data_IF_966717638415
#
_entry.id   IF_966717638415
#
_cell.length_a   1.000
_cell.length_b   1.000
_cell.length_c   1.000
_cell.angle_alpha   90.00
_cell.angle_beta   90.00
_cell.angle_gamma   90.00
#
_symmetry.space_group_name_H-M   'P 1'
#
loop_
_entity.id
_entity.type
_entity.pdbx_description
1 polymer ?
#
# COMPACT_ATOMS: atom_id res chain seq x y z
N UNK A 1 16.40 0.16 -0.43
CA UNK A 1 16.73 1.47 -1.36
C UNK A 1 15.67 2.60 -0.58
N UNK A 2 16.38 3.34 -1.53
CA UNK A 2 15.65 4.99 -1.14
C UNK A 2 14.46 5.20 -1.54
N UNK A 3 13.57 5.28 -0.79
CA UNK A 3 12.33 5.89 -1.04
C UNK A 3 12.48 7.37 -1.52
N UNK A 4 12.06 7.64 -2.42
CA UNK A 4 11.79 8.66 -3.32
C UNK A 4 10.01 8.72 -3.00
N UNK A 5 9.71 10.36 -2.88
CA UNK A 5 8.23 10.58 -3.29
C UNK A 5 8.26 11.91 -3.15
N UNK A 6 7.45 11.93 -4.60
CA UNK A 6 6.99 13.36 -5.24
C UNK A 6 6.99 14.46 -4.23
N UNK A 7 6.88 15.76 -4.30
CA UNK A 7 6.72 16.68 -3.56
C UNK A 7 5.18 16.60 -3.29
N UNK A 8 4.33 16.68 -4.15
CA UNK A 8 2.87 16.18 -4.69
C UNK A 8 2.23 15.50 -3.87
N UNK A 9 2.74 14.40 -3.55
CA UNK A 9 2.43 13.22 -2.96
C UNK A 9 2.60 13.75 -1.46
N UNK A 10 3.52 13.95 -0.91
CA UNK A 10 3.47 14.45 0.34
C UNK A 10 3.07 15.90 1.01
N UNK A 11 2.83 16.60 0.39
CA UNK A 11 1.94 17.97 0.56
C UNK A 11 0.50 17.51 0.32
N UNK A 12 -0.23 16.28 -0.29
CA UNK A 12 -1.37 15.35 -0.19
C UNK A 12 -1.66 15.11 0.96
N UNK A 13 -0.93 14.41 1.13
CA UNK A 13 -1.00 13.14 2.49
C UNK A 13 -1.19 13.76 3.64
N UNK A 14 0.26 15.46 4.14
CA UNK A 14 0.21 16.01 4.85
C UNK A 14 -1.07 17.07 5.02
N UNK A 15 -1.99 17.22 3.70
CA UNK A 15 -2.81 18.60 3.80
C UNK A 15 -4.29 17.32 4.06
N UNK A 16 -4.46 16.57 3.41
CA UNK A 16 -5.55 15.80 3.83
C UNK A 16 -6.14 15.32 5.05
N UNK A 17 -4.41 14.78 5.70
CA UNK A 17 -4.59 14.00 6.82
C UNK A 17 -3.86 14.95 8.10
N UNK A 18 -3.16 15.77 8.20
CA UNK A 18 -2.45 16.55 8.85
C UNK A 18 -1.25 15.96 9.94
N UNK A 19 -1.36 16.49 11.03
CA UNK A 19 -0.01 15.48 11.65
C UNK A 19 -0.15 13.69 11.34
N UNK A 20 -1.47 13.20 11.38
CA UNK A 20 -1.32 11.77 11.47
C UNK A 20 -0.81 12.00 9.46
N UNK A 21 -1.01 12.28 8.76
CA UNK A 21 -0.08 12.07 7.37
C UNK A 21 0.99 12.33 7.53
N UNK A 22 1.46 13.48 8.07
CA UNK A 22 2.87 13.59 8.25
C UNK A 22 3.71 12.30 8.72
N UNK A 23 3.41 12.21 9.80
CA UNK A 23 3.90 11.02 10.78
C UNK A 23 3.65 9.44 10.04
N UNK A 24 2.31 9.63 9.40
CA UNK A 24 2.46 8.34 8.41
C UNK A 24 3.68 8.54 7.01
N UNK A 25 3.86 9.65 7.01
CA UNK A 25 5.19 9.84 5.62
C UNK A 25 6.25 9.66 6.53
N UNK A 26 6.70 9.90 7.53
CA UNK A 26 8.18 9.87 8.40
C UNK A 26 8.34 8.37 8.59
N UNK A 27 7.15 7.52 8.70
CA UNK A 27 7.37 6.12 9.27
C UNK A 27 7.35 5.55 8.03
N UNK A 28 6.66 5.99 6.88
CA UNK A 28 6.48 5.06 5.38
C UNK A 28 7.90 4.10 5.19
N UNK A 29 8.89 4.98 5.10
CA UNK A 29 10.10 3.73 4.87
C UNK A 29 10.38 2.68 5.62
N UNK A 30 9.91 3.10 7.23
CA UNK A 30 10.27 2.17 7.96
C UNK A 30 9.28 0.82 7.89
N UNK A 31 7.77 1.08 7.61
CA UNK A 31 6.84 0.52 7.15
C UNK A 31 7.28 -0.80 5.90
N UNK A 32 7.47 -0.44 5.01
CA UNK A 32 7.96 -0.64 3.53
C UNK A 32 9.15 -1.69 4.27
N UNK A 33 10.21 -1.51 4.98
CA UNK A 33 10.82 -2.57 4.80
C UNK A 33 10.24 -3.61 5.78
N UNK A 34 9.63 -3.61 7.24
CA UNK A 34 8.80 -4.46 8.02
C UNK A 34 8.22 -4.85 7.47
N UNK A 35 7.51 -4.98 6.04
CA UNK A 35 6.13 -5.76 5.08
C UNK A 35 7.14 -5.89 4.19
N UNK A 36 8.06 -6.14 3.90
CA UNK A 36 9.20 -6.70 2.75
C UNK A 36 9.28 -7.72 3.68
N UNK A 37 10.09 -7.57 4.43
CA UNK A 37 10.44 -8.91 5.65
C UNK A 37 9.23 -9.73 5.99
N UNK A 38 8.58 -9.56 6.33
CA UNK A 38 7.31 -9.81 7.22
C UNK A 38 6.76 -10.90 6.16
N UNK A 39 6.34 -10.23 5.05
CA UNK A 39 6.02 -11.17 4.10
C UNK A 39 7.11 -11.66 2.49
N UNK A 40 8.33 -11.69 3.07
CA UNK A 40 8.78 -11.83 1.80
C UNK A 40 9.13 -11.72 0.42
N UNK A 41 8.85 -10.05 0.56
CA UNK A 41 8.50 -9.28 -0.93
C UNK A 41 10.11 -8.28 -1.19
N UNK A 42 10.38 -8.15 -2.36
CA UNK A 42 10.27 -7.08 -2.65
C UNK A 42 9.55 -6.14 -3.57
N UNK A 43 9.69 -5.02 -2.66
CA UNK A 43 9.17 -4.62 -3.21
C UNK A 43 9.62 -3.18 -4.26
N UNK A 44 9.02 -3.01 -5.44
CA UNK A 44 9.66 -2.19 -6.44
C UNK A 44 9.20 -0.56 -6.67
N UNK A 45 9.95 -0.02 -7.16
CA UNK A 45 9.40 1.76 -7.21
C UNK A 45 7.96 1.63 -7.38
N UNK A 46 7.02 2.95 -6.48
CA UNK A 46 5.61 2.82 -6.65
C UNK A 46 5.63 3.32 -8.06
N UNK A 47 4.23 3.24 -8.54
CA UNK A 47 3.01 3.96 -9.58
C UNK A 47 2.91 4.93 -9.44
N UNK A 48 3.56 5.95 -10.64
CA UNK A 48 3.58 7.06 -10.83
C UNK A 48 2.26 7.73 -11.58
N UNK A 49 1.61 9.25 -11.33
CA UNK A 49 1.35 9.43 -10.41
C UNK A 49 1.18 8.68 -9.05
N UNK A 50 1.35 8.86 -7.80
CA UNK A 50 0.41 8.41 -6.60
C UNK A 50 -0.60 9.97 -5.99
N UNK A 51 -1.65 8.95 -5.66
CA UNK A 51 -2.75 9.96 -5.08
C UNK A 51 -2.49 10.04 -3.14
N UNK A 52 -3.22 9.49 -3.10
CA UNK A 52 -3.99 9.35 -1.32
C UNK A 52 -3.44 7.93 -0.43
N UNK A 53 -2.83 7.05 -1.43
CA UNK A 53 -2.10 5.73 -1.24
C UNK A 53 -0.48 5.52 -2.05
N UNK A 54 -0.36 4.92 -0.94
CA UNK A 54 0.89 4.25 -1.35
C UNK A 54 0.93 2.86 -2.29
N UNK A 55 1.28 2.84 -3.14
CA UNK A 55 1.05 1.74 -4.69
C UNK A 55 2.12 1.55 -5.29
N UNK A 56 2.20 -0.15 -5.08
CA UNK A 56 4.07 -0.39 -6.00
C UNK A 56 3.72 -1.83 -6.16
N UNK A 57 4.28 -1.74 -7.16
CA UNK A 57 4.36 -3.26 -7.69
C UNK A 57 6.04 -4.15 -6.96
N UNK A 58 5.17 -5.37 -6.49
CA UNK A 58 6.22 -6.34 -5.96
C UNK A 58 5.84 -7.45 -5.95
N UNK A 59 7.55 -8.45 -6.14
CA UNK A 59 7.66 -9.58 -6.30
C UNK A 59 7.56 -10.24 -4.98
N UNK A 60 6.43 -11.45 -5.17
CA UNK A 60 6.45 -12.42 -3.51
C UNK A 60 7.01 -13.07 -3.89
N UNK A 61 7.14 -14.45 -2.61
CA UNK A 61 8.08 -15.78 -2.79
C UNK A 61 7.08 -16.29 -4.28
N UNK A 62 8.72 -16.83 -4.49
CA UNK A 62 8.25 -17.86 -5.99
C UNK A 62 8.49 -17.04 -7.76
N UNK A 63 8.24 -15.89 -7.28
CA UNK A 63 8.14 -14.99 -8.22
C UNK A 63 6.82 -14.16 -8.43
N UNK A 64 5.86 -14.53 -7.79
CA UNK A 64 4.77 -13.89 -7.56
C UNK A 64 4.71 -12.49 -7.90
N UNK A 65 4.01 -11.93 -8.97
CA UNK A 65 3.52 -10.57 -8.86
C UNK A 65 2.31 -10.11 -8.49
N UNK A 66 2.42 -8.74 -7.13
CA UNK A 66 1.49 -8.38 -6.48
C UNK A 66 1.23 -7.21 -6.47
N UNK A 67 0.71 -6.27 -5.93
CA UNK A 67 0.92 -4.71 -5.67
C UNK A 67 0.93 -4.81 -4.23
N UNK A 68 2.07 -4.46 -3.32
CA UNK A 68 1.73 -3.59 -2.47
C UNK A 68 0.93 -2.22 -2.03
N UNK A 69 -0.13 -1.80 -1.24
CA UNK A 69 -0.80 -0.99 -0.89
C UNK A 69 -0.38 -0.20 0.57
N UNK A 70 -0.33 0.97 0.87
CA UNK A 70 -0.22 1.35 2.28
C UNK A 70 -0.83 2.59 2.23
N UNK A 71 -1.71 3.22 3.08
CA UNK A 71 -2.41 4.39 3.65
C UNK A 71 -2.16 4.83 4.89
N UNK A 72 -2.55 5.70 5.19
CA UNK A 72 -2.86 6.18 6.79
C UNK A 72 -4.05 5.40 7.30
N UNK A 73 -3.62 4.94 8.48
CA UNK A 73 -4.69 3.64 8.75
C UNK A 73 -6.02 4.79 9.20
N UNK A 74 -7.08 4.48 9.12
CA UNK A 74 -8.05 5.19 9.36
C UNK A 74 -9.99 3.92 8.86
N UNK A 75 -10.87 4.24 9.15
CA UNK A 75 -11.65 3.37 8.82
C UNK A 75 -12.65 3.35 7.47
N UNK A 76 -11.94 4.36 6.45
CA UNK A 76 -12.16 4.27 5.20
C UNK A 76 -11.20 3.36 4.49
N UNK A 77 -10.25 3.27 4.80
CA UNK A 77 -9.32 2.05 4.72
C UNK A 77 -9.36 0.84 5.41
N UNK A 78 -10.05 0.70 6.31
CA UNK A 78 -10.62 -0.47 7.49
C UNK A 78 -11.96 -1.07 6.06
N UNK A 79 -12.33 -0.33 5.91
CA UNK A 79 -13.69 -0.62 4.72
C UNK A 79 -13.52 -1.10 3.53
N UNK A 80 -12.36 -0.58 2.57
CA UNK A 80 -11.84 -1.18 1.91
C UNK A 80 -11.10 -2.29 1.66
N UNK A 81 -10.51 -2.51 2.84
CA UNK A 81 -10.15 -4.69 3.34
C UNK A 81 -11.20 -4.72 3.34
N UNK A 82 -12.24 -4.58 4.18
CA UNK A 82 -13.36 -5.64 4.58
C UNK A 82 -14.38 -5.72 3.24
N UNK A 83 -14.13 -4.53 2.36
CA UNK A 83 -15.06 -4.91 1.13
C UNK A 83 -14.21 -6.02 0.07
N UNK A 84 -12.74 -5.81 0.21
CA UNK A 84 -12.22 -6.69 -0.92
C UNK A 84 -12.00 -7.77 -0.30
N UNK A 85 -12.54 -8.93 1.03
CA UNK A 85 -12.82 -9.63 1.78
C UNK A 85 -13.85 -10.21 1.27
N UNK A 86 -14.83 -9.18 1.56
CA UNK A 86 -16.73 -9.90 0.92
C UNK A 86 -16.39 -10.04 -0.49
N UNK A 87 -15.76 -9.41 -1.33
CA UNK A 87 -15.64 -9.76 -2.41
C UNK A 87 -14.77 -10.95 -2.94
N UNK A 88 -13.82 -11.25 -2.52
CA UNK A 88 -12.89 -12.22 -2.27
C UNK A 88 -12.49 -12.93 -3.95
N UNK A 89 -12.35 -11.55 -4.72
CA UNK A 89 -11.83 -11.82 -6.16
C UNK A 89 -12.99 -11.83 -7.17
N UNK A 90 -14.31 -12.22 -6.25
CA UNK A 90 -15.21 -11.50 -7.47
C UNK A 90 -15.64 -10.49 -8.04
N UNK A 91 -15.41 -10.39 -9.33
CA UNK A 91 -15.43 -8.87 -9.85
C UNK A 91 -14.47 -8.02 -9.15
N UNK A 92 -13.60 -8.20 -8.11
CA UNK A 92 -12.41 -7.64 -7.72
C UNK A 92 -10.96 -8.12 -7.70
N UNK A 93 -10.11 -7.15 -7.16
CA UNK A 93 -8.61 -7.98 -7.21
C UNK A 93 -9.02 -8.72 -6.20
N UNK A 94 -8.35 -9.63 -5.83
CA UNK A 94 -7.78 -10.69 -5.07
C UNK A 94 -7.12 -10.27 -3.94
N UNK A 95 -7.72 -9.89 -2.78
CA UNK A 95 -6.60 -9.70 -1.03
C UNK A 95 -5.97 -10.99 -1.02
N UNK A 96 -4.53 -10.75 -0.83
CA UNK A 96 -3.54 -12.03 -0.52
C UNK A 96 -3.22 -11.80 0.73
N UNK A 97 -2.91 -10.18 1.52
CA UNK A 97 -2.90 -10.36 2.97
C UNK A 97 -3.44 -8.83 3.18
N UNK A 98 -3.76 -8.66 4.35
CA UNK A 98 -3.66 -7.25 4.96
C UNK A 98 -2.85 -7.26 6.51
N UNK A 99 -2.98 -6.07 6.92
CA UNK A 99 -2.40 -5.63 8.05
C UNK A 99 -3.64 -4.21 8.69
N UNK A 100 -4.87 -3.91 8.71
CA UNK A 100 -5.96 -3.31 8.71
C UNK A 100 -5.72 -1.93 9.84
N UNK A 101 -4.94 -2.28 11.09
CA UNK A 101 -4.37 -1.74 11.78
C UNK A 101 -3.19 -0.40 11.62
N UNK A 102 -2.33 -1.47 10.36
CA UNK A 102 -1.13 -0.47 9.99
C UNK A 102 -1.78 -0.26 8.59
N UNK A 103 -2.63 -0.24 8.36
CA UNK A 103 -3.44 0.15 6.62
C UNK A 103 -2.51 -0.37 5.64
N UNK A 104 -2.08 -1.55 5.51
CA UNK A 104 -1.45 -2.47 4.65
C UNK A 104 -1.81 -3.31 3.95
N UNK A 105 -1.98 -3.79 2.00
CA UNK A 105 -2.58 -4.43 1.92
C UNK A 105 -1.74 -5.32 0.65
N UNK A 106 -1.86 -6.59 0.64
CA UNK A 106 -1.30 -6.82 -0.38
C UNK A 106 -2.32 -7.59 -1.21
N UNK A 107 -1.89 -6.78 -2.90
CA UNK A 107 -3.05 -6.97 -3.66
C UNK A 107 -2.77 -7.94 -5.19
N UNK A 108 -3.51 -8.62 -5.39
CA UNK A 108 -3.44 -8.89 -6.86
C UNK A 108 -2.90 -8.43 -8.17
N UNK A 109 -1.58 -8.83 -8.70
CA UNK A 109 -1.27 -7.58 -10.08
C UNK A 109 -2.20 -8.02 -10.86
N UNK A 110 -3.21 -7.03 -11.38
CA UNK A 110 -4.23 -7.12 -12.77
C UNK A 110 -3.20 -6.60 -14.17
N UNK A 111 -3.37 -7.00 -15.05
CA UNK A 111 -2.65 -6.86 -16.53
C UNK A 111 -3.98 -6.95 -17.48
N UNK A 112 -3.93 -5.40 -18.12
CA UNK A 112 -3.21 -4.78 -18.28
C UNK A 112 -3.66 -3.52 -17.15
N UNK A 113 -3.11 -2.89 -16.40
CA UNK A 113 -2.67 -2.36 -14.78
C UNK A 113 -2.25 -1.13 -14.98
#
# INVERSE_FOLDING_TARGET
MTLHLSREFRHRIAGAFGDAGRQWLDDLPALLREYAERWSLTIHPPFEPLSYNFAAPATGPDGQAVVFKAGVPRPDLTSEIDALRVYAGRGSVHLWKADADRGVMLLERIQPG
#
